data_IF_305189222167
#
_entry.id   IF_305189222167
#
_cell.length_a   1.000
_cell.length_b   1.000
_cell.length_c   1.000
_cell.angle_alpha   90.00
_cell.angle_beta   90.00
_cell.angle_gamma   90.00
#
_symmetry.space_group_name_H-M   'P 1'
#
loop_
_entity.id
_entity.type
_entity.pdbx_description
1 polymer ?
#
# COMPACT_ATOMS: atom_id res chain seq x y z
N UNK A 1 -27.26 -43.25 -2.10
CA UNK A 1 -25.83 -43.06 -2.75
C UNK A 1 -26.16 -41.08 -3.24
N UNK A 2 -27.15 -41.01 -3.96
CA UNK A 2 -27.65 -39.34 -4.68
C UNK A 2 -28.05 -38.84 -3.75
N UNK A 3 -28.31 -39.07 -1.98
CA UNK A 3 -29.25 -38.36 -1.02
C UNK A 3 -27.75 -37.51 -0.19
N UNK A 4 -26.52 -38.82 0.14
CA UNK A 4 -25.56 -38.10 0.34
C UNK A 4 -24.66 -37.26 -0.51
N UNK A 5 -24.91 -37.69 -2.15
CA UNK A 5 -24.00 -36.64 -2.83
C UNK A 5 -24.85 -35.30 -2.72
N UNK A 6 -26.48 -35.10 -2.80
CA UNK A 6 -26.95 -34.30 -3.18
C UNK A 6 -26.72 -33.38 -1.51
N UNK A 7 -26.65 -33.91 -0.19
CA UNK A 7 -26.33 -33.44 1.01
C UNK A 7 -24.69 -32.91 1.47
N UNK A 8 -23.94 -33.47 0.29
CA UNK A 8 -22.92 -32.93 -0.04
C UNK A 8 -22.63 -31.73 -0.39
N UNK A 9 -23.48 -31.84 -1.59
CA UNK A 9 -23.17 -30.62 -2.25
C UNK A 9 -23.98 -29.45 -1.80
N UNK A 10 -24.76 -29.47 -1.12
CA UNK A 10 -25.70 -28.38 -0.14
C UNK A 10 -24.82 -27.91 1.06
N UNK A 11 -23.99 -28.77 1.92
CA UNK A 11 -23.39 -28.68 2.33
C UNK A 11 -22.02 -27.60 1.99
N UNK A 12 -21.46 -28.30 0.80
CA UNK A 12 -20.07 -27.57 0.28
C UNK A 12 -20.69 -25.94 -0.10
N UNK A 13 -21.63 -25.95 -0.02
CA UNK A 13 -21.96 -24.31 -0.56
C UNK A 13 -22.21 -23.50 0.42
N UNK A 14 -22.61 -23.85 2.09
CA UNK A 14 -22.55 -23.40 2.94
C UNK A 14 -21.32 -22.84 3.94
N UNK A 15 -20.76 -21.80 3.85
CA UNK A 15 -19.62 -21.37 4.30
C UNK A 15 -20.04 -21.01 6.26
N UNK A 16 -19.24 -21.94 6.52
CA UNK A 16 -19.28 -21.91 8.21
C UNK A 16 -19.80 -20.96 8.96
N UNK A 17 -20.91 -21.02 9.76
CA UNK A 17 -21.60 -20.18 10.08
C UNK A 17 -20.70 -19.05 11.49
N UNK A 18 -19.64 -19.77 11.28
CA UNK A 18 -18.70 -18.37 12.25
C UNK A 18 -17.95 -17.38 11.57
N UNK A 19 -17.79 -17.90 10.07
CA UNK A 19 -17.28 -16.78 9.44
C UNK A 19 -18.01 -15.55 8.94
N UNK A 20 -19.34 -15.81 9.38
CA UNK A 20 -20.35 -14.39 9.54
C UNK A 20 -20.34 -13.47 10.22
N UNK A 21 -19.91 -13.96 11.21
CA UNK A 21 -19.59 -13.52 12.38
C UNK A 21 -18.35 -12.36 12.75
N UNK A 22 -16.94 -13.10 12.02
CA UNK A 22 -15.75 -12.34 11.73
C UNK A 22 -15.66 -11.44 10.37
N UNK A 23 -16.74 -12.00 9.25
CA UNK A 23 -16.18 -11.23 7.83
C UNK A 23 -17.03 -9.78 7.58
N UNK A 24 -18.14 -9.78 8.69
CA UNK A 24 -19.13 -8.72 8.22
C UNK A 24 -18.66 -7.48 9.56
N UNK A 25 -19.13 -5.98 8.97
CA UNK A 25 -18.73 -4.91 9.56
C UNK A 25 -19.89 -4.94 10.76
N UNK A 26 -19.19 -5.04 11.84
CA UNK A 26 -20.47 -5.07 12.72
C UNK A 26 -21.20 -3.50 13.07
N UNK A 27 -22.44 -3.75 13.47
CA UNK A 27 -22.89 -2.49 13.83
C UNK A 27 -22.71 -1.01 14.26
N UNK A 28 -22.15 -1.88 15.59
CA UNK A 28 -21.29 -1.08 16.74
C UNK A 28 -20.10 -0.47 15.75
N UNK A 29 -19.51 -0.29 14.66
CA UNK A 29 -18.23 -0.08 14.19
C UNK A 29 -18.58 1.36 13.83
N UNK A 30 -17.24 2.20 13.46
CA UNK A 30 -17.37 3.74 12.87
C UNK A 30 -17.28 3.56 11.88
N UNK A 31 -18.07 3.54 11.08
CA UNK A 31 -18.76 3.29 9.70
C UNK A 31 -19.66 4.22 9.74
N UNK A 32 -19.60 4.91 7.96
CA UNK A 32 -20.84 5.61 7.70
C UNK A 32 -21.94 4.52 7.30
N UNK A 33 -23.14 5.28 7.78
CA UNK A 33 -24.27 4.34 7.78
C UNK A 33 -24.35 3.50 6.39
N UNK A 34 -24.19 4.43 5.58
CA UNK A 34 -24.19 4.04 3.62
C UNK A 34 -23.37 2.63 3.34
N UNK A 35 -22.14 2.74 4.48
CA UNK A 35 -21.05 1.90 4.52
C UNK A 35 -22.08 0.40 4.65
N UNK A 36 -22.36 0.39 5.83
CA UNK A 36 -23.34 -0.18 6.64
C UNK A 36 -24.53 -1.10 5.65
N UNK A 37 -25.41 0.00 5.25
CA UNK A 37 -26.39 -0.80 4.54
C UNK A 37 -25.77 -1.37 3.14
N UNK A 38 -24.83 -0.79 2.71
CA UNK A 38 -24.46 -1.48 1.40
C UNK A 38 -23.93 -2.83 1.17
N UNK A 39 -23.00 -3.29 2.91
CA UNK A 39 -23.21 -4.39 3.27
C UNK A 39 -24.02 -5.47 2.94
N UNK A 40 -25.38 -4.74 3.52
CA UNK A 40 -26.32 -5.69 3.71
C UNK A 40 -27.04 -5.58 1.99
N UNK A 41 -26.84 -4.69 1.56
CA UNK A 41 -27.57 -4.74 0.86
C UNK A 41 -26.50 -5.73 -0.76
N UNK A 42 -25.23 -5.45 -0.67
CA UNK A 42 -24.73 -6.66 -0.97
C UNK A 42 -24.94 -7.99 -1.04
N UNK A 43 -25.26 -8.73 0.02
CA UNK A 43 -25.19 -9.42 0.68
C UNK A 43 -26.73 -10.15 0.31
N UNK A 44 -27.63 -9.29 0.45
CA UNK A 44 -28.83 -9.90 -0.56
C UNK A 44 -29.01 -9.97 -1.74
N UNK A 45 -28.17 -8.78 -2.47
CA UNK A 45 -28.36 -9.19 -4.24
C UNK A 45 -27.29 -10.30 -4.69
N UNK A 46 -26.32 -10.91 -3.35
CA UNK A 46 -25.41 -12.19 -4.45
C UNK A 46 -26.55 -13.13 -4.00
N UNK A 47 -27.33 -13.41 -2.72
CA UNK A 47 -28.60 -14.20 -2.09
C UNK A 47 -28.88 -14.80 -3.40
N UNK A 48 -30.42 -13.31 -3.92
CA UNK A 48 -30.72 -13.42 -4.83
C UNK A 48 -30.21 -13.39 -6.16
N UNK A 49 -29.04 -13.44 -6.59
CA UNK A 49 -28.60 -13.73 -7.93
C UNK A 49 -27.73 -14.91 -8.21
N UNK A 50 -27.16 -15.72 -6.96
CA UNK A 50 -26.30 -16.86 -6.75
C UNK A 50 -27.58 -18.22 -6.38
N UNK A 51 -28.12 -17.68 -5.22
CA UNK A 51 -29.04 -18.93 -4.71
C UNK A 51 -30.01 -19.37 -6.04
N UNK A 52 -30.14 -21.25 -5.99
CA UNK A 52 -31.20 -21.39 -6.34
C UNK A 52 -32.80 -20.86 -5.87
N UNK A 53 -34.12 -20.80 -6.73
CA UNK A 53 -35.02 -20.58 -6.39
C UNK A 53 -35.74 -21.00 -4.97
N UNK A 54 -35.47 -22.53 -4.79
CA UNK A 54 -35.95 -23.05 -3.80
C UNK A 54 -35.44 -23.24 -2.57
N UNK A 55 -34.02 -23.03 -2.65
CA UNK A 55 -33.19 -22.58 -1.18
C UNK A 55 -32.90 -20.75 -0.92
N UNK A 56 -33.42 -19.69 -2.14
CA UNK A 56 -33.57 -18.34 -2.01
C UNK A 56 -34.53 -18.01 -0.33
N UNK A 57 -35.10 -18.54 0.24
CA UNK A 57 -35.78 -18.40 1.30
C UNK A 57 -35.30 -18.98 3.15
N UNK A 58 -34.23 -19.68 2.34
CA UNK A 58 -33.63 -20.40 3.45
C UNK A 58 -32.42 -19.48 3.90
N UNK A 59 -31.56 -18.79 2.53
CA UNK A 59 -31.02 -17.90 2.67
C UNK A 59 -31.07 -16.78 3.39
N UNK A 60 -32.10 -16.25 2.98
CA UNK A 60 -32.56 -14.98 3.55
C UNK A 60 -32.73 -15.26 4.88
N UNK A 61 -33.08 -15.79 5.20
CA UNK A 61 -33.43 -16.55 7.15
C UNK A 61 -31.91 -16.77 7.45
N UNK A 62 -31.03 -17.44 6.62
CA UNK A 62 -29.49 -17.34 7.14
C UNK A 62 -28.62 -15.70 7.17
N UNK A 63 -28.63 -14.87 6.46
CA UNK A 63 -28.87 -13.77 6.58
C UNK A 63 -28.98 -12.95 7.35
N UNK A 64 -30.87 -12.62 7.25
CA UNK A 64 -31.13 -12.47 8.66
C UNK A 64 -30.53 -12.71 9.98
N UNK A 65 -30.36 -13.76 10.08
CA UNK A 65 -29.89 -14.14 11.48
C UNK A 65 -28.51 -13.86 11.58
N UNK A 66 -27.47 -13.84 10.86
CA UNK A 66 -26.28 -13.66 10.67
C UNK A 66 -25.70 -11.87 11.22
N UNK A 67 -26.82 -10.95 10.16
CA UNK A 67 -27.22 -9.76 10.69
C UNK A 67 -27.67 -9.24 11.93
N UNK A 68 -28.44 -9.98 12.78
CA UNK A 68 -29.02 -9.52 14.12
C UNK A 68 -27.54 -10.41 14.74
N UNK A 69 -27.00 -10.93 14.84
CA UNK A 69 -25.94 -11.53 15.78
C UNK A 69 -24.52 -10.33 15.46
N UNK A 70 -24.58 -9.68 14.41
CA UNK A 70 -23.70 -8.71 14.84
C UNK A 70 -24.17 -6.88 14.77
N UNK A 71 -25.44 -7.46 15.37
CA UNK A 71 -25.94 -5.69 16.17
C UNK A 71 -26.74 -5.59 15.12
N UNK A 72 -27.81 -6.16 13.80
CA UNK A 72 -28.04 -5.21 12.57
C UNK A 72 -29.27 -5.40 13.44
N UNK A 73 -30.58 -4.16 13.33
CA UNK A 73 -31.88 -4.22 13.71
C UNK A 73 -32.41 -4.69 12.47
N UNK A 74 -33.67 -5.23 12.90
CA UNK A 74 -34.69 -5.90 11.85
C UNK A 74 -35.27 -4.74 10.89
N UNK A 75 -34.98 -3.38 11.43
CA UNK A 75 -35.73 -2.06 10.59
C UNK A 75 -34.73 -1.88 9.28
N UNK A 76 -33.21 -1.87 10.08
CA UNK A 76 -32.22 -1.89 9.26
C UNK A 76 -32.12 -2.60 8.03
N UNK A 77 -32.69 -3.78 7.94
CA UNK A 77 -32.18 -5.18 6.85
C UNK A 77 -33.53 -5.11 6.38
N UNK A 78 -34.82 -4.56 7.02
CA UNK A 78 -36.61 -4.77 6.30
C UNK A 78 -35.97 -3.19 5.04
N UNK A 79 -35.36 -2.31 5.83
CA UNK A 79 -35.41 -1.10 4.91
C UNK A 79 -34.47 -1.38 3.60
N UNK A 80 -33.46 -1.84 3.79
CA UNK A 80 -31.97 -1.76 2.94
C UNK A 80 -32.80 -3.07 1.82
N UNK A 81 -33.44 -4.28 2.30
CA UNK A 81 -34.11 -4.87 1.35
C UNK A 81 -35.21 -4.12 0.31
N UNK A 82 -36.13 -3.44 1.10
CA UNK A 82 -36.87 -2.88 0.04
C UNK A 82 -36.11 -1.40 -0.82
N UNK A 83 -35.22 -1.19 -0.22
CA UNK A 83 -34.41 0.13 -1.50
C UNK A 83 -33.76 -0.95 -2.75
N UNK A 84 -33.50 -2.44 -1.88
CA UNK A 84 -32.99 -2.94 -3.47
C UNK A 84 -34.19 -2.89 -4.30
N UNK A 85 -35.03 -3.59 -4.39
CA UNK A 85 -36.10 -3.82 -4.72
C UNK A 85 -36.78 -3.08 -5.77
N UNK A 86 -36.59 -1.85 -5.09
CA UNK A 86 -37.13 -0.46 -5.88
C UNK A 86 -36.01 -0.17 -6.85
N UNK A 87 -34.99 -0.23 -6.60
CA UNK A 87 -33.62 -0.04 -7.60
C UNK A 87 -33.55 -0.65 -8.82
N UNK A 88 -33.90 -2.14 -8.49
CA UNK A 88 -33.60 -2.77 -9.72
C UNK A 88 -34.58 -2.33 -10.76
N UNK A 89 -35.81 -2.04 -10.51
CA UNK A 89 -36.94 -1.30 -10.72
C UNK A 89 -36.57 -0.01 -11.77
N UNK A 90 -35.81 0.76 -11.58
CA UNK A 90 -35.59 2.41 -11.79
C UNK A 90 -34.37 2.41 -12.71
N UNK A 91 -33.37 0.78 -12.62
CA UNK A 91 -32.42 0.73 -13.76
C UNK A 91 -32.55 1.15 -15.38
N UNK A 92 -33.71 0.59 -15.61
CA UNK A 92 -34.10 0.95 -16.89
C UNK A 92 -33.92 2.09 -17.99
N UNK A 93 -33.13 3.15 -17.22
CA UNK A 93 -32.69 4.22 -18.14
C UNK A 93 -31.54 4.30 -18.14
N UNK A 94 -30.75 4.70 -19.52
CA UNK A 94 -29.15 5.01 -19.85
C UNK A 94 -28.91 6.21 -18.93
N UNK A 95 -28.56 5.85 -17.95
CA UNK A 95 -27.53 7.10 -17.47
C UNK A 95 -26.85 7.89 -18.33
N UNK A 96 -27.35 9.06 -18.91
CA UNK A 96 -26.40 10.44 -19.29
C UNK A 96 -25.36 10.60 -18.79
N UNK A 97 -23.73 10.68 -19.37
CA UNK A 97 -22.53 10.96 -18.73
C UNK A 97 -22.27 12.38 -18.07
N UNK A 98 -22.71 12.52 -17.05
CA UNK A 98 -23.05 13.89 -16.16
C UNK A 98 -21.80 13.91 -15.93
N UNK A 99 -20.92 15.43 -16.01
CA UNK A 99 -20.09 15.25 -15.59
C UNK A 99 -19.11 14.60 -13.93
N UNK A 100 -18.73 13.91 -13.98
CA UNK A 100 -18.05 13.37 -12.69
C UNK A 100 -18.11 14.21 -11.56
N UNK A 101 -18.87 14.61 -10.46
CA UNK A 101 -18.93 15.47 -9.32
C UNK A 101 -17.66 15.51 -9.05
N UNK A 102 -16.97 16.80 -8.18
CA UNK A 102 -15.72 16.60 -7.39
C UNK A 102 -15.93 15.91 -6.11
N UNK A 103 -14.99 15.31 -6.01
CA UNK A 103 -15.02 14.23 -4.59
C UNK A 103 -14.32 14.82 -4.04
N UNK A 104 -14.38 14.71 -2.83
CA UNK A 104 -13.76 14.51 -1.40
C UNK A 104 -13.27 13.53 -0.79
N UNK A 105 -12.30 12.78 0.17
CA UNK A 105 -12.16 11.57 1.23
C UNK A 105 -12.20 12.07 2.40
N UNK A 106 -12.66 11.94 3.40
CA UNK A 106 -13.46 12.47 4.46
C UNK A 106 -12.98 11.01 5.60
N UNK A 107 -12.03 11.29 6.29
CA UNK A 107 -12.26 10.09 7.86
C UNK A 107 -13.35 10.17 8.59
N UNK A 108 -14.41 9.20 8.53
CA UNK A 108 -15.62 9.51 9.58
C UNK A 108 -15.65 9.40 10.95
N UNK A 109 -15.94 10.38 11.12
CA UNK A 109 -15.93 10.87 12.78
C UNK A 109 -17.55 11.55 12.82
N UNK A 110 -18.03 10.58 13.86
CA UNK A 110 -19.88 10.40 13.57
C UNK A 110 -20.17 11.82 14.39
N UNK A 111 -20.81 12.68 13.76
CA UNK A 111 -21.57 13.57 14.06
C UNK A 111 -20.32 15.21 13.33
N UNK A 112 -19.28 14.72 13.48
CA UNK A 112 -18.14 15.76 12.80
C UNK A 112 -18.25 15.95 11.45
N UNK A 113 -18.01 14.35 10.99
CA UNK A 113 -18.03 14.67 9.33
C UNK A 113 -19.12 14.46 8.36
N UNK A 114 -20.37 13.95 9.37
CA UNK A 114 -21.66 14.36 8.79
C UNK A 114 -22.03 15.45 8.45
N UNK A 115 -21.47 16.85 9.18
CA UNK A 115 -22.36 17.94 9.10
C UNK A 115 -20.36 18.63 7.94
N UNK A 116 -20.03 18.43 7.84
CA UNK A 116 -19.23 18.71 7.00
C UNK A 116 -19.24 18.51 5.55
N UNK A 117 -19.75 16.72 5.35
CA UNK A 117 -20.26 16.40 4.03
C UNK A 117 -21.72 17.14 3.78
N UNK A 118 -22.82 17.14 4.75
CA UNK A 118 -23.67 18.28 4.44
C UNK A 118 -23.86 19.59 3.47
N UNK A 119 -22.60 20.48 4.44
CA UNK A 119 -22.10 21.56 3.59
C UNK A 119 -21.55 21.09 2.22
N UNK A 120 -20.32 20.74 2.36
CA UNK A 120 -20.00 20.42 0.70
C UNK A 120 -20.60 19.88 -0.08
N UNK A 121 -22.10 19.29 -0.10
CA UNK A 121 -23.20 18.77 -0.78
C UNK A 121 -23.62 19.93 -1.33
N UNK A 122 -24.28 21.21 -0.51
CA UNK A 122 -24.88 22.42 -1.22
C UNK A 122 -23.66 23.22 -1.70
N UNK A 123 -22.41 22.97 -1.93
CA UNK A 123 -21.50 23.37 -2.93
C UNK A 123 -21.65 22.64 -4.30
N UNK A 124 -21.92 21.35 -4.33
CA UNK A 124 -21.67 20.35 -5.49
C UNK A 124 -20.69 18.89 -5.25
N UNK A 125 -20.30 19.33 -4.47
CA UNK A 125 -18.67 18.44 -3.83
C UNK A 125 -19.59 16.94 -3.19
N UNK A 126 -18.59 16.02 -3.87
CA UNK A 126 -19.26 14.66 -2.76
C UNK A 126 -18.31 14.33 -2.08
N UNK A 127 -19.00 13.93 -1.09
CA UNK A 127 -18.08 13.32 -0.36
C UNK A 127 -18.08 11.72 -0.25
N UNK A 128 -17.08 11.23 0.03
CA UNK A 128 -16.37 9.80 0.30
C UNK A 128 -16.08 9.33 1.46
N UNK A 129 -16.56 8.73 2.73
CA UNK A 129 -16.10 8.61 3.85
C UNK A 129 -15.24 7.70 3.82
N UNK A 130 -14.19 7.49 4.82
CA UNK A 130 -13.20 6.55 4.83
C UNK A 130 -13.22 6.26 6.34
N UNK A 131 -12.50 4.95 6.56
CA UNK A 131 -12.72 4.91 8.12
C UNK A 131 -11.39 5.27 9.05
N UNK A 132 -11.10 6.19 10.13
CA UNK A 132 -10.02 6.53 10.55
C UNK A 132 -8.60 5.40 10.61
N UNK A 133 -9.18 4.31 11.34
CA UNK A 133 -7.75 3.36 10.95
C UNK A 133 -8.28 1.69 10.86
N UNK A 134 -7.69 1.32 9.67
CA UNK A 134 -8.20 0.25 9.75
C UNK A 134 -7.44 -1.24 10.66
N UNK A 135 -7.88 -2.43 10.63
CA UNK A 135 -7.36 -3.58 11.42
C UNK A 135 -6.02 -3.69 11.07
N UNK A 136 -6.03 -4.37 9.83
CA UNK A 136 -4.30 -4.01 9.31
C UNK A 136 -3.15 -3.09 9.62
N UNK A 137 -3.56 -1.90 9.98
CA UNK A 137 -2.75 -0.66 10.64
C UNK A 137 -2.36 -0.95 11.81
N UNK A 138 -2.97 -1.22 12.87
CA UNK A 138 -2.83 -1.53 14.39
C UNK A 138 -2.65 -2.74 14.52
N UNK A 139 -3.00 -4.10 13.91
CA UNK A 139 -2.02 -5.51 13.50
C UNK A 139 -0.32 -5.25 13.25
N UNK A 140 0.61 -5.27 13.89
CA UNK A 140 1.98 -5.76 13.23
C UNK A 140 1.76 -6.93 12.40
N UNK A 141 2.83 -6.74 11.60
CA UNK A 141 2.63 -7.84 10.28
C UNK A 141 3.44 -9.14 10.88
N UNK A 142 2.60 -10.01 10.72
CA UNK A 142 3.25 -11.31 11.30
C UNK A 142 4.71 -12.04 10.49
N UNK A 143 5.32 -11.17 9.22
CA UNK A 143 6.51 -11.41 8.98
C UNK A 143 7.56 -10.74 9.61
N UNK A 144 8.73 -11.50 9.42
CA UNK A 144 10.15 -10.59 10.21
C UNK A 144 10.45 -10.02 9.54
N UNK A 145 11.07 -8.29 10.06
CA UNK A 145 11.37 -7.24 8.88
C UNK A 145 12.19 -7.90 7.89
N UNK A 146 12.71 -7.92 6.59
CA UNK A 146 13.59 -8.27 5.62
C UNK A 146 14.41 -7.20 6.02
N UNK A 147 15.94 -7.33 5.64
CA UNK A 147 16.91 -6.41 5.78
C UNK A 147 16.77 -5.48 4.55
N UNK A 148 17.20 -4.40 5.25
CA UNK A 148 17.11 -3.20 4.10
C UNK A 148 17.48 -3.64 2.75
N UNK A 149 18.67 -4.28 2.45
CA UNK A 149 19.26 -4.60 1.19
C UNK A 149 19.17 -5.52 0.47
N UNK A 150 17.85 -6.49 1.09
CA UNK A 150 17.12 -7.36 0.12
C UNK A 150 16.14 -7.29 0.00
N UNK A 151 15.41 -5.74 -0.11
CA UNK A 151 14.26 -5.30 -0.64
C UNK A 151 15.09 -4.56 -2.11
N UNK A 152 13.91 -4.33 -3.16
CA UNK A 152 14.03 -3.47 -3.91
C UNK A 152 13.82 -1.71 -3.68
N UNK A 153 14.79 -1.11 -4.41
CA UNK A 153 15.47 0.19 -3.87
C UNK A 153 16.12 0.97 -4.41
N UNK A 154 16.64 2.13 -4.28
CA UNK A 154 17.90 2.78 -5.02
C UNK A 154 18.96 2.37 -3.29
N UNK A 155 20.15 1.90 -4.16
CA UNK A 155 21.07 2.27 -3.27
C UNK A 155 22.08 3.27 -3.93
N UNK A 156 23.20 3.32 -2.71
CA UNK A 156 24.64 4.34 -3.24
C UNK A 156 25.54 3.19 -2.51
N UNK A 157 26.96 3.29 -3.56
CA UNK A 157 28.02 2.60 -3.05
C UNK A 157 29.31 3.56 -3.33
N UNK A 158 29.64 4.09 -2.06
CA UNK A 158 31.05 4.99 -2.03
C UNK A 158 32.07 4.15 -2.47
N UNK A 159 33.03 4.81 -3.48
CA UNK A 159 34.15 4.75 -3.42
C UNK A 159 35.32 5.38 -2.48
N UNK A 160 36.00 5.03 -2.51
CA UNK A 160 37.14 5.80 -1.91
C UNK A 160 37.77 6.93 -2.18
N UNK A 161 37.46 7.28 -3.56
CA UNK A 161 37.60 8.95 -4.26
C UNK A 161 36.61 9.36 -3.83
N UNK A 162 35.38 8.99 -3.19
CA UNK A 162 34.55 10.39 -2.82
C UNK A 162 33.38 10.52 -3.56
N UNK A 163 33.59 9.91 -4.87
CA UNK A 163 32.64 9.69 -5.85
C UNK A 163 31.70 8.59 -5.30
N UNK A 164 30.40 8.56 -5.83
CA UNK A 164 29.33 7.78 -5.11
C UNK A 164 28.94 6.72 -6.28
N UNK A 165 28.53 5.77 -6.46
CA UNK A 165 27.23 5.24 -7.30
C UNK A 165 26.37 4.96 -7.07
N UNK A 166 25.65 5.42 -8.25
CA UNK A 166 23.90 5.34 -7.35
C UNK A 166 23.56 4.13 -8.55
N UNK A 167 22.38 2.91 -7.85
CA UNK A 167 21.90 1.91 -8.76
C UNK A 167 20.52 1.70 -8.30
N UNK A 168 20.01 1.77 -9.40
CA UNK A 168 18.49 1.15 -8.75
C UNK A 168 18.33 -0.78 -8.62
N UNK A 169 17.77 -1.41 -7.74
CA UNK A 169 17.18 -2.91 -7.91
C UNK A 169 16.26 -2.72 -7.74
N UNK A 170 15.75 -3.73 -8.88
CA UNK A 170 14.39 -3.85 -8.88
C UNK A 170 13.85 -5.28 -8.23
N UNK A 171 14.88 -6.29 -7.86
CA UNK A 171 14.71 -7.32 -7.02
C UNK A 171 15.38 -7.04 -5.50
N UNK A 172 16.56 -7.61 -5.28
CA UNK A 172 17.24 -7.90 -4.13
C UNK A 172 18.39 -6.63 -4.34
N UNK A 173 18.54 -5.62 -4.12
CA UNK A 173 19.86 -5.07 -3.81
C UNK A 173 20.76 -5.27 -3.22
N UNK A 174 21.40 -7.01 -2.88
CA UNK A 174 22.25 -7.52 -2.37
C UNK A 174 22.95 -8.62 -3.20
N UNK A 175 21.81 -8.87 -4.34
CA UNK A 175 22.23 -9.48 -5.59
C UNK A 175 22.58 -8.71 -6.78
N UNK A 176 22.77 -7.37 -6.57
CA UNK A 176 22.89 -6.53 -7.93
C UNK A 176 24.21 -6.03 -6.88
N UNK A 177 24.67 -5.86 -5.71
CA UNK A 177 26.27 -5.94 -5.35
C UNK A 177 26.76 -7.12 -5.35
N UNK A 178 26.35 -8.37 -5.26
CA UNK A 178 27.43 -9.24 -6.01
C UNK A 178 27.64 -9.68 -7.34
N UNK A 179 26.52 -8.70 -8.21
CA UNK A 179 26.86 -8.58 -9.51
C UNK A 179 28.07 -7.59 -10.04
N UNK A 180 28.16 -6.87 -9.52
CA UNK A 180 29.01 -5.58 -9.37
C UNK A 180 30.43 -6.24 -8.97
N UNK A 181 30.82 -7.30 -7.89
CA UNK A 181 31.48 -7.52 -7.20
C UNK A 181 31.85 -8.76 -8.29
N UNK A 182 31.65 -9.21 -9.14
CA UNK A 182 31.62 -10.68 -10.14
C UNK A 182 32.15 -9.95 -11.04
N UNK A 183 31.61 -8.79 -12.00
CA UNK A 183 31.75 -7.69 -12.81
C UNK A 183 33.47 -7.21 -12.59
N UNK A 184 33.90 -6.97 -11.61
CA UNK A 184 35.37 -5.99 -11.09
C UNK A 184 35.99 -7.65 -11.36
N UNK A 185 35.48 -8.55 -10.31
CA UNK A 185 36.22 -9.70 -10.44
C UNK A 185 37.06 -10.67 -12.21
N UNK A 186 35.89 -10.41 -12.91
CA UNK A 186 36.03 -11.32 -14.25
C UNK A 186 36.39 -9.82 -15.55
N UNK A 187 37.01 -8.57 -14.96
CA UNK A 187 37.73 -7.65 -15.57
C UNK A 187 36.39 -7.61 -16.34
N UNK A 188 34.86 -7.04 -16.86
CA UNK A 188 34.10 -6.76 -17.29
C UNK A 188 33.77 -5.55 -17.40
N UNK A 189 34.40 -4.29 -17.43
CA UNK A 189 34.02 -2.59 -17.57
C UNK A 189 32.69 -2.42 -18.41
N UNK A 190 32.37 -2.67 -19.33
CA UNK A 190 31.11 -2.71 -20.38
C UNK A 190 29.88 -3.25 -19.44
N UNK A 191 29.95 -3.64 -18.32
CA UNK A 191 28.87 -4.26 -17.75
C UNK A 191 28.57 -3.80 -16.63
N UNK A 192 29.14 -2.60 -16.21
CA UNK A 192 29.03 -2.08 -14.84
C UNK A 192 30.20 -0.83 -14.35
N UNK A 193 29.32 0.50 -14.53
CA UNK A 193 29.71 1.54 -14.56
C UNK A 193 31.30 1.69 -13.07
N UNK A 194 30.48 0.96 -11.85
CA UNK A 194 31.23 0.63 -11.00
C UNK A 194 32.73 -0.23 -11.45
N UNK A 195 32.72 -1.37 -12.24
CA UNK A 195 33.59 -2.12 -12.74
C UNK A 195 34.34 -0.99 -13.30
N UNK A 196 33.79 -0.61 -14.48
CA UNK A 196 35.02 0.49 -15.25
C UNK A 196 35.44 1.91 -14.43
N UNK A 197 34.95 1.65 -13.38
CA UNK A 197 35.73 2.80 -12.34
C UNK A 197 36.79 1.93 -11.59
N UNK A 198 36.61 1.19 -11.12
CA UNK A 198 37.23 0.65 -10.16
C UNK A 198 38.62 0.35 -10.84
N UNK A 199 38.65 -0.08 -12.42
CA UNK A 199 39.64 -0.99 -13.24
C UNK A 199 40.03 0.34 -13.78
N UNK A 200 39.68 1.40 -14.87
CA UNK A 200 40.67 2.48 -14.97
C UNK A 200 41.11 3.57 -13.81
N UNK A 201 40.72 3.64 -12.34
CA UNK A 201 41.30 4.42 -12.08
C UNK A 201 41.78 3.66 -10.51
N UNK A 202 41.83 2.41 -11.15
CA UNK A 202 42.66 1.61 -9.82
C UNK A 202 41.92 1.89 -8.13
N UNK A 203 40.48 2.14 -8.25
CA UNK A 203 40.25 2.19 -7.04
C UNK A 203 39.69 1.46 -6.34
N UNK A 204 39.86 0.96 -4.58
CA UNK A 204 38.88 0.08 -4.44
C UNK A 204 37.27 0.64 -3.62
N UNK A 205 36.32 -0.49 -4.42
CA UNK A 205 34.91 0.13 -4.06
C UNK A 205 34.55 -0.14 -2.68
N UNK A 206 34.29 0.71 -1.59
CA UNK A 206 33.38 -0.29 -0.65
C UNK A 206 32.14 -0.73 -0.40
N UNK A 207 31.93 -1.70 -0.77
CA UNK A 207 30.78 -2.60 -1.00
C UNK A 207 30.14 -2.48 0.87
N UNK A 208 30.95 -2.59 1.13
CA UNK A 208 30.58 -2.93 2.84
C UNK A 208 29.66 -1.67 3.19
N UNK A 209 30.07 -0.55 2.63
CA UNK A 209 29.04 0.87 3.15
C UNK A 209 28.32 1.60 2.07
N UNK A 210 27.36 -0.19 1.36
CA UNK A 210 26.39 -0.02 0.73
C UNK A 210 25.19 0.80 1.44
N UNK A 211 24.47 1.77 1.16
CA UNK A 211 23.31 1.89 1.72
C UNK A 211 21.96 1.96 1.11
N UNK A 212 21.07 1.82 1.33
CA UNK A 212 19.67 1.96 1.12
C UNK A 212 19.23 2.98 0.89
N UNK A 213 18.93 4.02 -0.48
CA UNK A 213 18.61 5.53 -0.10
C UNK A 213 17.05 5.67 -0.05
N UNK A 214 16.13 4.78 -0.72
CA UNK A 214 14.76 4.88 -1.04
C UNK A 214 14.59 3.24 -1.41
N UNK A 215 13.45 2.76 -0.50
CA UNK A 215 12.26 1.85 -0.79
C UNK A 215 11.61 2.45 -1.86
N UNK A 216 11.38 1.74 -2.74
CA UNK A 216 10.15 1.76 -3.85
C UNK A 216 9.99 0.12 -4.90
N UNK A 217 8.63 0.40 -4.49
CA UNK A 217 8.40 -1.14 -5.49
C UNK A 217 8.30 -0.88 -6.17
N UNK A 218 7.72 0.19 -7.00
CA UNK A 218 6.76 0.81 -8.15
C UNK A 218 8.01 1.34 -9.28
N UNK A 219 8.26 0.01 -10.29
CA UNK A 219 9.09 0.40 -11.48
C UNK A 219 9.92 1.63 -11.73
N UNK A 220 8.50 1.78 -12.16
CA UNK A 220 8.54 3.61 -12.65
C UNK A 220 8.92 4.58 -12.29
N UNK A 221 8.62 4.35 -10.74
CA UNK A 221 9.13 5.79 -9.69
C UNK A 221 10.88 5.42 -9.73
N UNK A 222 10.75 4.14 -9.28
CA UNK A 222 12.40 3.82 -9.20
C UNK A 222 13.11 4.45 -10.67
N UNK A 223 12.84 4.24 -11.70
CA UNK A 223 13.58 5.03 -12.64
C UNK A 223 13.46 6.79 -12.58
N UNK A 224 12.63 7.19 -11.75
CA UNK A 224 12.24 8.73 -11.54
C UNK A 224 13.50 8.67 -10.85
N UNK A 225 13.20 8.23 -9.95
CA UNK A 225 13.81 8.35 -8.55
C UNK A 225 15.21 8.38 -8.40
N UNK A 226 15.91 7.43 -9.19
CA UNK A 226 17.44 6.84 -9.57
C UNK A 226 17.78 8.25 -10.39
N UNK A 227 16.96 8.52 -11.43
CA UNK A 227 17.60 9.83 -11.84
C UNK A 227 17.56 10.98 -11.28
N UNK A 228 16.69 11.07 -9.91
CA UNK A 228 16.57 12.71 -8.97
C UNK A 228 17.98 12.56 -8.29
N UNK A 229 17.80 10.99 -7.60
CA UNK A 229 19.19 10.77 -6.37
C UNK A 229 20.85 10.81 -7.41
N UNK A 230 20.37 10.45 -8.54
CA UNK A 230 21.96 10.97 -9.40
C UNK A 230 22.04 12.24 -9.74
N UNK A 231 21.09 13.39 -10.02
CA UNK A 231 21.39 14.87 -10.13
C UNK A 231 21.72 15.49 -8.47
N UNK A 232 21.28 15.27 -7.65
CA UNK A 232 21.85 15.25 -6.46
C UNK A 232 22.69 15.10 -6.32
N UNK A 233 23.80 14.08 -6.55
CA UNK A 233 25.15 13.88 -6.29
C UNK A 233 26.06 14.67 -7.63
N UNK A 234 27.06 15.59 -7.61
CA UNK A 234 27.30 15.85 -8.84
C UNK A 234 28.36 15.19 -9.00
N UNK A 235 29.09 14.46 -7.93
CA UNK A 235 30.44 13.29 -8.49
C UNK A 235 30.32 11.98 -7.88
N UNK A 236 29.14 11.72 -9.01
CA UNK A 236 28.70 10.62 -9.26
C UNK A 236 29.62 9.65 -10.01
N UNK A 237 29.83 8.01 -10.49
CA UNK A 237 30.20 7.03 -11.52
C UNK A 237 29.12 6.68 -12.53
N UNK A 238 28.59 7.25 -12.27
CA UNK A 238 27.46 6.44 -13.06
C UNK A 238 27.75 6.89 -14.57
N UNK A 239 27.61 6.45 -15.76
CA UNK A 239 27.43 6.39 -17.46
C UNK A 239 26.36 7.66 -17.61
N UNK A 240 25.38 7.28 -17.15
CA UNK A 240 23.84 7.88 -17.89
C UNK A 240 23.42 8.47 -16.28
N UNK A 241 22.42 9.86 -16.47
CA UNK A 241 21.95 10.30 -15.96
C UNK A 241 20.61 9.96 -15.56
N UNK A 242 20.43 8.38 -16.22
CA UNK A 242 19.14 7.60 -15.55
C UNK A 242 18.14 8.59 -16.91
N UNK A 243 17.10 8.29 -16.37
CA UNK A 243 15.31 8.65 -17.59
C UNK A 243 15.64 9.97 -16.83
N UNK A 244 15.05 10.48 -18.58
CA UNK A 244 15.07 11.97 -18.46
C UNK A 244 14.32 12.99 -18.02
N UNK A 245 14.91 13.66 -16.21
CA UNK A 245 13.62 14.94 -15.79
C UNK A 245 13.13 15.72 -16.87
N UNK A 246 12.38 16.41 -16.82
CA UNK A 246 12.11 17.50 -17.18
C UNK A 246 12.89 18.93 -16.67
N UNK A 247 12.86 19.72 -17.24
CA UNK A 247 13.49 21.05 -16.89
C UNK A 247 13.00 21.90 -15.70
N UNK A 248 11.70 21.06 -15.52
CA UNK A 248 10.44 21.60 -14.23
C UNK A 248 11.23 21.50 -12.70
N UNK A 249 11.86 20.45 -13.20
CA UNK A 249 12.10 19.46 -11.75
C UNK A 249 13.75 20.43 -11.42
N UNK A 250 14.37 21.01 -12.36
CA UNK A 250 15.78 21.44 -12.02
C UNK A 250 15.76 22.66 -10.24
N UNK A 251 14.42 23.76 -10.91
CA UNK A 251 14.39 24.28 -8.96
C UNK A 251 14.26 23.69 -7.92
N UNK A 252 13.32 22.40 -8.58
CA UNK A 252 12.47 22.27 -6.88
C UNK A 252 13.79 21.35 -6.14
N UNK A 253 14.61 20.49 -7.21
CA UNK A 253 15.84 19.71 -6.00
C UNK A 253 16.94 20.30 -5.94
N UNK A 254 17.07 19.70 -4.20
CA UNK A 254 18.29 20.86 -3.42
C UNK A 254 19.73 20.87 -4.19
N UNK A 255 20.15 21.51 -4.70
CA UNK A 255 21.30 22.16 -5.26
C UNK A 255 22.41 21.62 -3.92
N UNK A 256 23.35 20.59 -4.78
CA UNK A 256 24.70 20.12 -3.36
C UNK A 256 24.88 21.53 -2.69
N UNK A 257 25.35 21.53 -0.98
CA UNK A 257 25.77 22.31 -0.41
C UNK A 257 27.34 22.16 -0.49
N UNK A 258 27.46 23.21 -1.59
CA UNK A 258 29.33 23.18 -1.56
C UNK A 258 29.30 23.14 -0.24
N UNK A 259 29.96 22.33 0.51
CA UNK A 259 30.71 22.26 1.95
C UNK A 259 31.48 21.07 1.96
N UNK A 260 32.98 20.57 1.50
CA UNK A 260 33.84 19.22 2.64
C UNK A 260 33.68 19.60 3.49
N UNK A 261 32.92 18.66 4.48
CA UNK A 261 33.12 18.34 5.45
C UNK A 261 32.58 16.74 5.47
N UNK A 262 33.64 16.32 6.11
CA UNK A 262 34.10 14.70 6.08
C UNK A 262 32.99 14.48 7.42
N UNK A 263 32.05 13.56 6.82
CA UNK A 263 30.88 13.02 8.22
C UNK A 263 32.34 12.88 9.47
N UNK A 264 32.33 13.05 10.49
CA UNK A 264 33.03 13.08 11.83
C UNK A 264 32.25 11.98 12.37
N UNK A 265 33.07 10.64 12.47
CA UNK A 265 32.68 9.37 13.41
C UNK A 265 31.75 10.07 14.54
N UNK A 266 30.48 9.46 14.37
CA UNK A 266 29.64 9.28 15.54
C UNK A 266 30.00 8.72 17.21
N UNK A 267 30.80 9.50 17.68
CA UNK A 267 31.35 8.97 18.93
C UNK A 267 30.23 7.88 19.60
N UNK A 268 30.46 7.39 19.78
CA UNK A 268 29.78 5.90 20.67
C UNK A 268 28.98 6.40 22.13
N UNK A 269 27.73 6.65 21.78
CA UNK A 269 26.50 6.70 23.07
C UNK A 269 26.91 5.78 24.44
N UNK A 270 27.27 6.29 25.16
CA UNK A 270 27.68 4.87 26.48
C UNK A 270 26.00 4.11 26.61
N UNK A 271 26.43 3.19 27.19
CA UNK A 271 25.23 2.10 27.17
C UNK A 271 24.28 2.27 28.57
N UNK A 272 23.54 2.08 28.91
CA UNK A 272 22.51 2.73 29.82
C UNK A 272 23.44 2.13 31.37
N UNK A 273 24.29 1.59 31.25
CA UNK A 273 24.66 0.78 33.02
C UNK A 273 26.05 1.86 33.19
N UNK A 274 26.53 2.67 32.60
CA UNK A 274 27.08 3.75 33.49
C UNK A 274 26.93 5.07 33.77
N UNK A 275 25.31 5.01 34.29
CA UNK A 275 25.09 6.29 34.76
C UNK A 275 25.26 5.93 36.54
N UNK A 276 25.97 6.34 37.45
CA UNK A 276 25.87 6.54 38.47
C UNK A 276 24.34 7.37 39.51
N UNK A 277 23.80 6.07 40.42
CA UNK A 277 22.70 6.52 41.33
C UNK A 277 22.35 8.47 41.34
N UNK A 278 22.19 8.87 41.33
CA UNK A 278 22.04 10.14 41.97
C UNK A 278 21.44 10.40 43.45
N UNK A 279 22.29 11.00 44.08
CA UNK A 279 22.28 11.33 45.73
C UNK A 279 20.98 12.19 45.83
#
# INVERSE_FOLDING_TARGET
MENLEKQALESATQKPTHWFRYMYLHAASNHHPAQKSSVIKTLIHRAIQISAPDALPQEIEHLDTALRTNGYTKINITHTAKTLTNEEKQNTQPREKERLPLRVFLPYIQGVTDRIGRHLRKHGIHTIFTPTTKIGQILRTPKDPTPPLEKPGIYNIPCICGKVYIGMGQRNIQTRIKEHERHIRLNQPDKSAIAEHSLSEQHRILFNRTRLIAQTICPSHLQIRESIEIHKHPYNINRDTGFRLSKTWTPVLPRPRANGTQPTDPTPTPHPRDIPPFN
#
